data_IF_145494776730
#
_entry.id   IF_145494776730
#
_cell.length_a   1.000
_cell.length_b   1.000
_cell.length_c   1.000
_cell.angle_alpha   90.00
_cell.angle_beta   90.00
_cell.angle_gamma   90.00
#
_symmetry.space_group_name_H-M   'P 1'
#
loop_
_entity.id
_entity.type
_entity.pdbx_description
1 polymer ?
#
# COMPACT_ATOMS: atom_id res chain seq x y z
N UNK A 1 9.13 -41.42 -15.45
CA UNK A 1 8.43 -40.08 -15.60
C UNK A 1 7.23 -40.33 -14.53
N UNK A 2 7.20 -39.56 -13.60
CA UNK A 2 6.55 -39.53 -12.27
C UNK A 2 6.67 -38.61 -11.36
N UNK A 3 6.00 -37.49 -11.60
CA UNK A 3 5.68 -35.81 -11.28
C UNK A 3 4.58 -36.21 -10.20
N UNK A 4 4.62 -36.45 -8.71
CA UNK A 4 3.89 -36.25 -7.76
C UNK A 4 2.91 -34.80 -8.31
N UNK A 5 1.81 -34.29 -8.03
CA UNK A 5 1.36 -33.28 -7.98
C UNK A 5 0.49 -33.67 -6.64
N UNK A 6 0.25 -32.09 -5.79
CA UNK A 6 -0.76 -31.98 -4.90
C UNK A 6 -2.05 -32.40 -4.81
N UNK A 7 -3.00 -32.31 -3.90
CA UNK A 7 -4.08 -32.23 -3.75
C UNK A 7 -4.75 -31.30 -4.66
N UNK A 8 -3.92 -30.08 -5.11
CA UNK A 8 -4.73 -28.89 -5.67
C UNK A 8 -4.41 -29.01 -7.21
N UNK A 9 -3.72 -30.37 -7.65
CA UNK A 9 -3.08 -30.46 -8.91
C UNK A 9 -1.84 -29.25 -9.17
N UNK A 10 -0.59 -28.85 -8.17
CA UNK A 10 0.30 -28.43 -8.10
C UNK A 10 1.24 -28.54 -8.06
N UNK A 11 2.60 -28.56 -8.89
CA UNK A 11 3.83 -28.70 -8.29
C UNK A 11 4.40 -28.95 -7.15
N UNK A 12 4.77 -29.54 -6.31
CA UNK A 12 4.99 -29.22 -4.76
C UNK A 12 6.31 -29.18 -4.67
N UNK A 13 6.90 -27.62 -4.31
CA UNK A 13 8.38 -26.98 -4.25
C UNK A 13 8.78 -27.62 -3.07
N UNK A 14 10.36 -27.62 -3.06
CA UNK A 14 10.67 -27.88 -1.66
C UNK A 14 11.33 -26.61 -1.09
N UNK A 15 11.58 -26.49 0.15
CA UNK A 15 12.17 -25.83 1.13
C UNK A 15 13.54 -24.88 0.57
N UNK A 16 13.45 -23.55 0.26
CA UNK A 16 14.80 -23.12 -0.01
C UNK A 16 15.82 -22.73 0.77
N UNK A 17 17.34 -22.84 0.69
CA UNK A 17 18.44 -23.14 1.50
C UNK A 17 18.49 -21.80 2.47
N UNK A 18 19.19 -21.69 3.63
CA UNK A 18 19.04 -20.39 4.39
C UNK A 18 20.21 -20.12 4.06
N UNK A 19 20.49 -18.87 3.29
CA UNK A 19 22.00 -17.93 2.57
C UNK A 19 22.13 -17.16 3.49
N UNK A 20 23.50 -17.15 4.64
CA UNK A 20 23.79 -15.89 5.05
C UNK A 20 24.63 -15.13 4.41
N UNK A 21 24.32 -13.67 3.54
CA UNK A 21 25.29 -12.69 3.23
C UNK A 21 25.19 -11.95 3.72
N UNK A 22 26.25 -11.25 4.28
CA UNK A 22 26.35 -9.79 4.41
C UNK A 22 26.39 -9.08 3.07
N UNK A 23 25.57 -8.07 2.84
CA UNK A 23 25.16 -7.25 2.05
C UNK A 23 25.78 -6.09 2.12
N UNK A 24 26.93 -5.28 1.53
CA UNK A 24 27.12 -4.09 1.78
C UNK A 24 26.25 -3.11 1.26
N UNK A 25 26.37 -2.07 2.31
CA UNK A 25 25.14 -1.23 2.30
C UNK A 25 25.44 0.13 1.11
N UNK A 26 24.43 -0.07 0.20
CA UNK A 26 24.33 1.26 -1.20
C UNK A 26 22.90 2.05 -1.53
N UNK A 27 23.17 3.42 -0.81
CA UNK A 27 22.69 4.13 -0.01
C UNK A 27 21.20 4.74 -1.41
N UNK A 28 20.18 5.13 -0.42
CA UNK A 28 19.11 5.64 -1.09
C UNK A 28 18.59 6.81 -0.49
N UNK A 29 18.81 8.18 0.22
CA UNK A 29 18.81 9.00 1.05
C UNK A 29 17.25 9.14 1.65
N UNK A 30 16.15 9.42 0.62
CA UNK A 30 14.87 8.91 0.98
C UNK A 30 14.22 7.66 1.65
N UNK A 31 14.69 6.66 1.31
CA UNK A 31 14.58 5.14 1.91
C UNK A 31 15.61 5.11 3.25
N UNK A 32 16.34 6.17 3.88
CA UNK A 32 16.92 6.21 4.77
C UNK A 32 15.74 6.90 5.94
N UNK A 33 15.35 7.88 5.88
CA UNK A 33 13.98 8.03 6.56
C UNK A 33 13.05 7.54 7.08
N UNK A 34 12.79 6.18 6.10
CA UNK A 34 11.71 5.07 6.43
C UNK A 34 12.60 3.64 6.94
N UNK A 35 13.89 3.58 7.15
CA UNK A 35 14.71 2.50 7.64
C UNK A 35 15.11 3.06 9.31
N UNK A 36 15.24 4.74 8.95
CA UNK A 36 15.61 5.41 10.13
C UNK A 36 14.35 5.53 10.62
N UNK A 37 13.82 5.12 11.69
CA UNK A 37 12.58 5.55 12.17
C UNK A 37 12.89 6.67 13.10
N UNK A 38 12.34 8.01 12.39
CA UNK A 38 12.75 9.28 12.96
C UNK A 38 11.77 9.76 14.53
N UNK A 39 11.29 8.65 14.74
CA UNK A 39 9.76 9.00 16.12
C UNK A 39 10.03 7.23 16.74
N UNK A 40 10.72 7.34 17.84
CA UNK A 40 10.64 5.42 18.70
C UNK A 40 9.18 5.98 19.07
N UNK A 41 8.40 6.54 19.51
CA UNK A 41 7.13 6.75 20.26
C UNK A 41 6.07 6.56 19.01
N UNK A 42 6.29 7.02 17.85
CA UNK A 42 5.23 7.02 16.46
C UNK A 42 5.02 5.33 16.12
N UNK A 43 3.80 4.97 16.61
CA UNK A 43 3.42 3.62 15.59
C UNK A 43 3.14 3.76 14.51
N UNK A 44 3.76 2.37 13.64
CA UNK A 44 3.78 1.94 12.44
C UNK A 44 2.40 2.48 11.51
N UNK A 45 2.09 3.29 10.80
CA UNK A 45 1.33 3.04 10.08
C UNK A 45 0.10 4.32 10.65
N UNK A 46 0.47 4.72 11.98
CA UNK A 46 -0.69 5.66 12.48
C UNK A 46 -0.60 7.28 12.41
N UNK A 47 -1.06 7.83 11.56
CA UNK A 47 -0.75 9.73 11.89
C UNK A 47 -0.27 10.20 12.74
N UNK A 48 -0.13 10.98 13.33
CA UNK A 48 0.10 11.59 14.49
C UNK A 48 -1.35 12.20 14.67
N UNK A 49 -2.39 12.66 14.16
CA UNK A 49 -3.62 13.28 14.58
C UNK A 49 -4.26 12.14 14.85
N UNK A 50 -4.25 10.76 14.76
CA UNK A 50 -4.74 9.40 15.15
C UNK A 50 -4.31 8.57 16.23
N UNK A 51 -3.31 9.46 16.85
CA UNK A 51 -2.49 8.67 17.56
C UNK A 51 -3.04 8.86 18.72
N UNK A 52 -4.43 8.94 19.60
CA UNK A 52 -5.00 8.36 20.16
C UNK A 52 -5.26 6.81 20.27
N UNK A 53 -5.25 5.88 19.32
CA UNK A 53 -4.80 5.02 19.03
C UNK A 53 -3.67 4.20 18.75
N UNK A 54 -3.24 3.37 19.57
CA UNK A 54 -4.17 2.89 20.04
C UNK A 54 -4.14 2.82 21.83
N UNK A 55 -5.17 2.60 22.32
CA UNK A 55 -5.68 3.36 24.28
C UNK A 55 -4.63 2.83 24.69
N UNK A 56 -3.94 1.00 24.23
CA UNK A 56 -3.00 0.07 25.14
C UNK A 56 -2.45 -0.55 23.78
N UNK A 57 -1.15 -0.80 24.53
CA UNK A 57 0.18 -1.56 24.02
C UNK A 57 -0.12 -2.59 23.47
N UNK A 58 -1.30 -3.18 23.83
CA UNK A 58 -2.06 -4.40 23.39
C UNK A 58 -3.00 -4.86 22.46
N UNK A 59 -3.22 -3.75 22.00
CA UNK A 59 -4.35 -3.58 20.61
C UNK A 59 -3.09 -2.64 19.47
N UNK A 60 -2.23 -2.77 19.57
CA UNK A 60 -1.37 -2.43 19.01
C UNK A 60 -1.04 -3.85 17.68
N UNK A 61 -0.99 -4.16 16.16
CA UNK A 61 -1.66 -4.73 15.52
C UNK A 61 -0.01 -5.00 15.07
N UNK A 62 0.76 -4.59 15.21
CA UNK A 62 2.27 -4.46 14.77
C UNK A 62 2.56 -4.31 13.20
N UNK A 63 0.86 -3.65 12.39
CA UNK A 63 0.69 -3.94 10.65
C UNK A 63 0.85 -2.72 10.50
N UNK A 64 1.17 -1.57 9.47
CA UNK A 64 1.40 -0.03 8.87
C UNK A 64 -0.28 -0.39 8.57
N UNK A 65 -1.05 -0.83 7.64
CA UNK A 65 -2.48 -1.12 7.17
C UNK A 65 -3.52 -1.27 8.23
N UNK A 66 -2.81 -2.56 8.95
CA UNK A 66 -3.64 -2.96 10.04
C UNK A 66 -4.38 -1.82 11.53
N UNK A 67 -3.20 -1.27 11.82
CA UNK A 67 -3.01 -0.32 12.27
C UNK A 67 -3.95 1.19 11.96
N UNK A 68 -3.41 1.67 10.85
CA UNK A 68 -4.13 2.80 9.88
C UNK A 68 -5.46 2.86 10.16
N UNK A 69 -6.24 1.18 9.50
CA UNK A 69 -7.23 1.08 9.57
C UNK A 69 -8.00 1.46 11.32
N UNK A 70 -7.36 0.68 11.80
CA UNK A 70 -8.12 0.64 13.56
C UNK A 70 -7.96 1.83 14.22
N UNK A 71 -6.76 2.57 13.62
CA UNK A 71 -6.97 3.68 14.10
C UNK A 71 -7.89 5.13 13.74
N UNK A 72 -8.08 4.74 12.78
CA UNK A 72 -9.35 5.52 11.84
C UNK A 72 -10.60 4.97 12.19
N UNK A 73 -10.90 3.65 12.16
CA UNK A 73 -12.27 3.25 13.15
C UNK A 73 -12.44 3.83 14.45
N UNK A 74 -10.94 3.85 15.29
CA UNK A 74 -11.56 4.21 16.73
C UNK A 74 -11.82 5.43 16.43
N UNK A 75 -10.95 6.47 15.66
CA UNK A 75 -11.26 8.42 15.83
C UNK A 75 -12.80 8.60 15.66
N UNK A 76 -13.43 7.49 14.67
CA UNK A 76 -15.20 7.68 13.94
C UNK A 76 -15.30 7.19 15.08
N UNK A 77 -15.56 5.74 16.04
CA UNK A 77 -16.18 5.82 17.26
C UNK A 77 -16.13 6.65 18.09
N UNK A 78 -15.05 7.65 18.41
CA UNK A 78 -14.82 8.47 19.36
C UNK A 78 -15.21 10.02 18.91
N UNK A 79 -16.55 10.04 18.13
CA UNK A 79 -16.07 11.07 17.33
C UNK A 79 -16.32 12.10 16.40
N UNK A 80 -14.89 11.23 16.07
CA UNK A 80 -14.86 12.40 14.68
C UNK A 80 -15.31 12.02 13.17
N UNK A 81 -15.52 12.89 12.48
CA UNK A 81 -16.20 13.13 11.37
C UNK A 81 -15.47 11.83 10.73
N UNK A 82 -16.13 11.20 9.70
CA UNK A 82 -15.53 10.02 9.21
C UNK A 82 -14.61 10.70 8.02
N UNK A 83 -14.76 11.37 7.18
CA UNK A 83 -14.23 12.12 5.99
C UNK A 83 -13.14 12.79 6.64
N UNK A 84 -12.99 13.57 7.98
CA UNK A 84 -11.99 14.05 8.70
C UNK A 84 -10.54 12.70 8.54
N UNK A 85 -11.48 11.57 9.49
CA UNK A 85 -10.77 10.65 9.74
C UNK A 85 -10.05 10.05 8.69
N UNK A 86 -10.72 9.90 7.35
CA UNK A 86 -9.90 9.27 6.48
C UNK A 86 -9.12 9.87 5.59
N UNK A 87 -9.55 10.98 5.52
CA UNK A 87 -8.71 12.31 5.02
C UNK A 87 -6.58 12.28 5.57
N UNK A 88 -7.44 12.13 7.08
CA UNK A 88 -5.71 12.09 7.99
C UNK A 88 -4.69 10.97 7.61
N UNK A 89 -5.73 9.46 7.19
CA UNK A 89 -4.83 8.46 6.62
C UNK A 89 -4.82 8.11 5.68
N UNK A 90 -5.45 9.57 4.22
CA UNK A 90 -5.55 9.70 3.33
C UNK A 90 -6.25 8.10 2.33
N UNK A 91 -7.05 7.51 2.92
CA UNK A 91 -7.87 6.42 2.78
C UNK A 91 -8.92 7.49 1.89
N UNK A 92 -8.79 6.73 0.51
CA UNK A 92 -9.36 7.02 -0.75
C UNK A 92 -10.66 6.24 -1.03
N UNK A 93 -11.06 5.24 -0.45
CA UNK A 93 -12.52 4.36 -0.43
C UNK A 93 -12.19 3.50 0.71
N UNK A 94 -13.26 3.11 0.94
CA UNK A 94 -13.56 2.09 1.95
C UNK A 94 -15.06 0.70 1.33
N UNK A 95 -14.50 -0.53 0.75
CA UNK A 95 -15.44 -1.06 0.83
C UNK A 95 -15.65 -2.14 1.50
N UNK A 96 -16.72 -2.99 1.36
CA UNK A 96 -16.80 -4.35 2.26
C UNK A 96 -15.63 -5.33 2.41
N UNK A 97 -14.55 -5.63 1.69
CA UNK A 97 -13.37 -6.41 2.15
C UNK A 97 -12.45 -6.09 2.09
N UNK A 98 -11.92 -5.22 1.13
CA UNK A 98 -10.86 -4.23 0.76
C UNK A 98 -11.21 -2.94 0.82
N UNK A 99 -10.00 -2.04 0.68
CA UNK A 99 -9.92 0.04 0.79
C UNK A 99 -9.08 -0.15 0.23
N UNK A 100 -8.61 1.34 -0.56
CA UNK A 100 -7.64 1.89 -1.04
C UNK A 100 -7.40 3.33 -0.42
N UNK A 101 -5.73 3.51 -0.32
CA UNK A 101 -5.33 4.34 0.17
C UNK A 101 -4.30 5.05 -0.38
N UNK A 102 -3.78 6.32 -0.67
CA UNK A 102 -2.69 6.72 -1.15
C UNK A 102 -1.17 6.14 -0.42
N UNK A 103 -0.70 5.96 -1.20
CA UNK A 103 1.16 5.24 -0.71
C UNK A 103 1.54 6.76 -0.42
N UNK A 104 1.60 6.93 0.47
CA UNK A 104 2.63 7.80 1.31
C UNK A 104 4.10 8.61 1.24
N UNK A 105 4.80 7.33 0.18
CA UNK A 105 6.15 7.45 -0.26
C UNK A 105 5.92 7.08 -2.02
N UNK A 106 4.85 8.05 -2.57
CA UNK A 106 4.59 7.59 -4.14
C UNK A 106 5.66 7.98 -4.67
N UNK A 107 5.91 6.82 -6.10
CA UNK A 107 6.37 6.84 -7.07
C UNK A 107 5.87 8.11 -8.47
N UNK A 108 4.90 8.28 -8.27
CA UNK A 108 3.86 9.25 -9.11
C UNK A 108 3.00 9.54 -7.97
N UNK A 109 2.83 11.12 -8.82
CA UNK A 109 1.03 11.23 -8.43
C UNK A 109 0.32 10.14 -8.77
N UNK A 110 -1.14 10.12 -7.46
CA UNK A 110 -1.59 9.56 -7.73
C UNK A 110 -1.57 7.68 -7.51
N UNK A 111 -0.34 7.47 -6.71
CA UNK A 111 -0.05 6.28 -6.84
C UNK A 111 -1.15 5.09 -5.22
N UNK A 112 -1.69 4.58 -5.86
CA UNK A 112 -2.72 4.17 -5.11
C UNK A 112 -2.36 2.94 -4.60
N UNK A 113 -2.47 2.23 -3.44
CA UNK A 113 -2.68 0.95 -2.90
C UNK A 113 -3.71 0.03 -2.70
N UNK A 114 -4.25 -0.78 -3.20
CA UNK A 114 -5.49 -1.64 -2.96
C UNK A 114 -5.56 -2.37 -2.06
N UNK A 115 -5.84 -2.39 -0.75
CA UNK A 115 -5.52 -3.92 0.08
C UNK A 115 -6.98 -4.60 0.48
N UNK A 116 -6.78 -5.67 1.24
CA UNK A 116 -8.03 -6.21 2.01
C UNK A 116 -7.43 -5.71 3.73
N UNK A 117 -8.71 -5.93 3.90
CA UNK A 117 -8.67 -5.52 5.56
C UNK A 117 -8.60 -6.99 6.58
N UNK A 118 -8.28 -8.27 5.58
CA UNK A 118 -7.75 -9.21 6.08
C UNK A 118 -5.88 -9.03 6.19
N UNK A 119 -5.32 -8.94 7.37
CA UNK A 119 -3.82 -9.41 7.07
C UNK A 119 -3.18 -10.73 6.80
N UNK A 120 -2.89 -10.71 5.09
CA UNK A 120 -2.59 -11.70 4.02
C UNK A 120 -1.51 -10.99 3.51
N UNK A 121 -0.47 -12.30 3.82
CA UNK A 121 0.76 -12.03 2.91
C UNK A 121 0.18 -12.73 1.63
N UNK A 122 -0.27 -13.45 0.84
CA UNK A 122 -0.53 -14.34 -0.23
C UNK A 122 -1.42 -14.14 -1.09
N UNK A 123 -1.51 -13.86 -2.44
CA UNK A 123 -2.61 -13.80 -2.99
C UNK A 123 -3.17 -15.12 -3.44
N UNK A 124 -2.88 -16.07 -3.52
CA UNK A 124 -3.21 -17.85 -3.32
C UNK A 124 -4.03 -17.61 -2.05
N UNK A 125 -3.87 -17.18 -0.72
CA UNK A 125 -4.68 -17.06 0.54
C UNK A 125 -5.83 -16.35 0.66
N UNK A 126 -6.20 -15.48 -0.73
CA UNK A 126 -7.38 -14.99 -0.34
C UNK A 126 -8.31 -15.34 -0.67
N UNK A 127 -9.74 -15.14 -0.04
CA UNK A 127 -10.99 -15.58 0.10
C UNK A 127 -11.55 -14.73 -1.33
N UNK A 128 -12.39 -15.38 -1.82
CA UNK A 128 -13.03 -15.35 -3.48
C UNK A 128 -13.97 -13.93 -3.29
N UNK A 129 -14.39 -14.28 -2.59
CA UNK A 129 -15.19 -12.57 -2.42
C UNK A 129 -14.06 -10.94 -2.17
N UNK A 130 -13.22 -11.33 -0.98
CA UNK A 130 -12.28 -10.76 -1.25
C UNK A 130 -11.55 -10.80 -2.67
N UNK A 131 -10.76 -11.20 -2.89
CA UNK A 131 -9.86 -11.07 -4.01
C UNK A 131 -10.96 -10.68 -5.35
N UNK A 132 -11.93 -11.05 -5.70
CA UNK A 132 -13.09 -10.57 -6.52
C UNK A 132 -13.10 -8.65 -6.13
N UNK A 133 -13.70 -8.55 -5.22
CA UNK A 133 -13.19 -7.09 -5.19
C UNK A 133 -12.27 -6.56 -5.14
N UNK A 134 -11.18 -7.01 -4.87
CA UNK A 134 -10.05 -6.64 -5.25
C UNK A 134 -9.90 -5.90 -6.57
N UNK A 135 -10.31 -7.07 -7.55
CA UNK A 135 -9.78 -6.74 -8.77
C UNK A 135 -11.32 -5.79 -9.40
N UNK A 136 -12.45 -5.74 -8.64
CA UNK A 136 -13.54 -4.95 -8.81
C UNK A 136 -12.60 -3.13 -9.12
N UNK A 137 -11.99 -2.68 -7.79
CA UNK A 137 -11.49 -2.03 -6.89
C UNK A 137 -10.64 -1.78 -8.40
N UNK A 138 -9.96 -2.56 -8.55
CA UNK A 138 -8.30 -2.38 -9.41
C UNK A 138 -8.94 -1.45 -10.43
N UNK A 139 -9.81 -2.34 -11.12
CA UNK A 139 -10.80 -1.60 -12.52
C UNK A 139 -11.16 0.08 -11.89
N UNK A 140 -11.83 0.15 -11.08
CA UNK A 140 -12.11 1.50 -10.26
C UNK A 140 -11.07 2.45 -10.43
N UNK A 141 -9.80 1.63 -9.61
CA UNK A 141 -9.13 2.72 -9.64
C UNK A 141 -8.03 3.21 -11.30
N UNK A 142 -8.04 1.80 -12.00
CA UNK A 142 -7.78 2.66 -13.63
C UNK A 142 -8.37 3.92 -13.78
N UNK A 143 -9.94 3.88 -13.73
CA UNK A 143 -11.13 4.78 -14.67
C UNK A 143 -10.56 6.07 -14.01
N UNK A 144 -10.66 5.86 -12.36
CA UNK A 144 -10.35 7.24 -11.40
C UNK A 144 -8.83 7.92 -12.20
N UNK A 145 -7.73 7.29 -11.83
CA UNK A 145 -6.60 7.45 -12.44
C UNK A 145 -6.92 7.70 -13.62
N UNK A 146 -7.77 7.58 -14.67
CA UNK A 146 -7.90 8.07 -16.24
C UNK A 146 -8.49 9.43 -16.17
N UNK A 147 -9.67 9.40 -15.16
CA UNK A 147 -10.44 10.87 -15.52
C UNK A 147 -9.79 11.85 -14.71
N UNK A 148 -8.62 11.60 -13.47
CA UNK A 148 -8.13 12.79 -12.66
C UNK A 148 -7.05 13.03 -13.66
N UNK A 149 -6.28 12.50 -14.15
CA UNK A 149 -4.72 12.67 -13.93
C UNK A 149 -4.29 12.44 -15.87
N UNK A 150 -5.70 11.76 -16.53
CA UNK A 150 -5.09 11.55 -17.78
C UNK A 150 -3.66 10.98 -18.16
N UNK A 151 -3.20 10.00 -17.84
CA UNK A 151 -1.43 9.22 -18.17
C UNK A 151 -1.81 8.79 -19.35
N UNK A 152 -0.67 8.26 -19.90
CA UNK A 152 -0.45 7.16 -21.17
C UNK A 152 -0.22 6.31 -20.96
N UNK A 153 -0.42 5.73 -19.48
CA UNK A 153 -0.30 4.11 -18.97
C UNK A 153 -0.53 4.04 -17.65
N UNK A 154 -0.71 2.88 -17.13
CA UNK A 154 -1.04 2.60 -15.53
C UNK A 154 0.23 1.63 -15.53
N UNK A 155 0.56 1.63 -14.21
CA UNK A 155 1.31 0.13 -14.12
C UNK A 155 0.72 -0.12 -13.16
N UNK A 156 0.25 -1.64 -12.61
CA UNK A 156 -0.72 -2.35 -11.41
C UNK A 156 0.58 -3.75 -11.52
N UNK A 157 0.34 -3.99 -9.71
CA UNK A 157 1.44 -5.09 -9.74
C UNK A 157 1.52 -5.05 -7.71
N UNK A 158 2.13 -6.31 -7.75
CA UNK A 158 2.28 -6.53 -6.56
C UNK A 158 3.48 -7.48 -6.04
N UNK A 159 4.08 -7.38 -4.88
CA UNK A 159 5.05 -7.82 -4.57
C UNK A 159 4.90 -8.71 -3.63
N UNK A 160 5.56 -9.77 -3.48
CA UNK A 160 4.91 -10.86 -2.72
C UNK A 160 5.90 -11.55 -1.96
N UNK A 161 6.37 -10.88 -0.81
CA UNK A 161 7.71 -11.51 -0.09
C UNK A 161 9.18 -10.78 -0.40
N UNK A 162 9.64 -10.29 0.79
CA UNK A 162 10.93 -9.43 0.59
C UNK A 162 12.00 -9.54 -0.33
N UNK A 163 12.08 -10.74 -1.24
CA UNK A 163 12.65 -10.89 -2.50
C UNK A 163 12.19 -10.39 -3.29
N UNK A 164 10.98 -10.40 -3.29
CA UNK A 164 10.20 -9.59 -4.14
C UNK A 164 10.63 -7.81 -4.11
N UNK A 165 10.61 -7.46 -3.37
CA UNK A 165 10.62 -6.19 -3.30
C UNK A 165 9.86 -5.25 -1.84
N UNK A 166 8.88 -6.26 -2.03
CA UNK A 166 7.60 -5.74 -0.45
C UNK A 166 7.99 -4.99 0.86
N UNK A 167 7.55 -4.00 0.52
CA UNK A 167 8.10 -2.63 1.93
C UNK A 167 7.56 -3.58 2.84
N UNK A 168 6.23 -3.36 3.13
CA UNK A 168 5.38 -4.46 3.75
C UNK A 168 5.15 -5.93 3.61
N UNK A 169 5.90 -6.96 3.81
CA UNK A 169 6.16 -8.46 3.06
C UNK A 169 4.79 -9.14 4.18
N UNK A 170 4.07 -8.96 4.97
CA UNK A 170 3.41 -9.77 5.40
C UNK A 170 1.44 -9.11 5.29
N UNK A 171 1.65 -7.82 4.97
CA UNK A 171 0.25 -7.60 4.39
C UNK A 171 0.51 -7.08 2.84
N UNK A 172 -0.27 -7.60 1.94
CA UNK A 172 -0.50 -7.68 0.62
C UNK A 172 -1.19 -6.31 0.10
N UNK A 173 -0.68 -5.53 -0.52
CA UNK A 173 -1.26 -5.11 -1.17
C UNK A 173 -0.74 -4.53 -3.36
N UNK A 174 -1.94 -4.01 -3.91
CA UNK A 174 -1.46 -4.21 -5.34
C UNK A 174 -1.30 -2.38 -5.00
N UNK A 175 -0.43 -2.25 -6.31
CA UNK A 175 0.32 -0.62 -6.54
C UNK A 175 -0.79 -0.32 -7.49
N UNK A 176 -1.44 0.49 -7.80
CA UNK A 176 -1.66 1.06 -8.88
C UNK A 176 -0.83 2.43 -8.90
N UNK A 177 0.04 2.58 -10.30
CA UNK A 177 0.67 3.81 -10.52
C UNK A 177 0.29 4.28 -12.03
N UNK A 178 -0.43 5.46 -12.03
CA UNK A 178 -0.11 6.76 -13.47
C UNK A 178 1.23 6.97 -13.54
N UNK A 179 1.10 6.62 -15.01
CA UNK A 179 2.55 6.90 -15.67
C UNK A 179 2.72 7.61 -16.72
N UNK A 180 3.47 8.61 -17.02
CA UNK A 180 3.81 9.37 -18.79
C UNK A 180 4.78 9.11 -19.09
N UNK A 181 4.85 9.57 -20.30
CA UNK A 181 6.17 9.08 -21.22
C UNK A 181 6.96 10.30 -20.73
N UNK A 182 8.42 9.96 -20.55
CA UNK A 182 9.20 10.73 -19.65
C UNK A 182 8.97 10.96 -17.92
N UNK A 183 8.26 10.41 -17.42
CA UNK A 183 7.86 10.63 -15.62
C UNK A 183 9.20 10.28 -15.58
N UNK A 184 10.31 9.31 -15.82
CA UNK A 184 11.62 9.08 -15.09
C UNK A 184 12.31 10.33 -16.38
N UNK A 185 12.83 11.32 -15.70
CA UNK A 185 13.65 12.17 -15.76
C UNK A 185 14.94 12.35 -15.56
N UNK A 186 15.62 13.47 -15.89
CA UNK A 186 17.13 13.23 -15.45
C UNK A 186 17.36 13.60 -13.88
N UNK A 187 16.56 14.11 -13.01
CA UNK A 187 16.47 14.26 -12.00
C UNK A 187 16.04 12.56 -10.95
N UNK A 188 14.87 11.88 -12.26
CA UNK A 188 15.31 10.24 -11.49
C UNK A 188 16.28 9.95 -10.99
N UNK A 189 16.89 9.62 -12.20
CA UNK A 189 17.71 9.18 -13.05
C UNK A 189 19.46 9.06 -12.13
N UNK A 190 19.77 10.30 -12.22
CA UNK A 190 20.97 11.50 -11.72
C UNK A 190 21.23 11.57 -10.61
N UNK A 191 19.95 12.35 -9.86
CA UNK A 191 19.90 12.77 -8.51
C UNK A 191 19.06 11.90 -7.47
N UNK A 192 18.42 11.18 -7.93
CA UNK A 192 17.61 9.90 -7.38
C UNK A 192 16.64 10.38 -6.66
N UNK A 193 16.07 11.74 -7.23
CA UNK A 193 15.14 12.35 -6.72
C UNK A 193 13.71 12.45 -7.53
N UNK A 194 12.74 12.53 -6.71
CA UNK A 194 11.31 12.47 -7.62
C UNK A 194 10.61 13.75 -7.25
N UNK A 195 10.13 14.70 -8.41
CA UNK A 195 9.71 15.92 -7.96
C UNK A 195 7.95 15.36 -7.97
N UNK A 196 7.56 15.37 -6.70
CA UNK A 196 5.74 15.10 -7.03
C UNK A 196 5.60 16.59 -6.79
N UNK A 197 4.94 17.04 -8.36
CA UNK A 197 4.11 18.18 -8.22
C UNK A 197 2.81 18.55 -7.61
N UNK A 198 1.93 17.77 -6.67
CA UNK A 198 1.13 18.18 -6.07
C UNK A 198 1.16 16.86 -4.36
N UNK A 199 0.41 17.55 -3.78
CA UNK A 199 1.18 17.00 -2.18
C UNK A 199 -0.55 16.25 -2.03
N UNK A 200 -0.16 15.08 -0.81
CA UNK A 200 -1.04 13.75 -0.75
C UNK A 200 -2.24 14.14 -1.00
N UNK A 201 -3.05 15.50 0.15
CA UNK A 201 -3.98 16.06 0.32
C UNK A 201 -4.82 16.42 -0.66
N UNK A 202 -4.31 17.22 -1.69
CA UNK A 202 -4.71 17.49 -3.08
C UNK A 202 -5.00 15.78 -4.10
N UNK A 203 -4.15 14.89 -4.18
CA UNK A 203 -4.27 14.00 -4.63
C UNK A 203 -5.44 13.20 -4.00
N UNK A 204 -5.44 13.31 -2.68
CA UNK A 204 -6.72 12.55 -2.14
C UNK A 204 -8.25 13.08 -2.03
N UNK A 205 -7.75 14.48 -2.38
CA UNK A 205 -9.62 15.34 -2.35
C UNK A 205 -9.64 14.97 -3.92
N UNK A 206 -8.76 15.21 -5.20
CA UNK A 206 -9.05 15.01 -6.41
C UNK A 206 -10.20 13.44 -6.71
N UNK A 207 -9.27 12.36 -5.76
CA UNK A 207 -9.11 11.04 -6.00
C UNK A 207 -10.96 10.11 -5.50
N UNK A 208 -10.65 11.05 -4.36
CA UNK A 208 -12.13 10.57 -3.29
C UNK A 208 -13.06 11.30 -3.94
N UNK A 209 -13.35 12.79 -4.53
CA UNK A 209 -14.34 13.12 -5.79
C UNK A 209 -14.74 11.72 -6.29
N UNK A 210 -14.25 11.66 -7.22
CA UNK A 210 -13.75 10.43 -8.16
C UNK A 210 -14.68 8.78 -7.69
N UNK A 211 -14.45 8.75 -6.12
CA UNK A 211 -14.96 7.44 -5.96
C UNK A 211 -16.07 7.56 -5.26
N UNK A 212 -16.65 8.46 -4.76
CA UNK A 212 -18.00 8.91 -4.33
C UNK A 212 -18.85 9.23 -5.12
N UNK A 213 -18.89 9.39 -6.78
CA UNK A 213 -19.43 8.88 -7.96
C UNK A 213 -20.07 7.90 -8.47
#
# INVERSE_FOLDING_TARGET
MDLRLDRFGLPKLAPAPRYTRRMDRLWTPWRYSYITRSDPQAKSGVPAALSAWPPTEAEDKHCVFCNMIAAVDYAIDHGTETEDAEKVAHIVHRGQHCFICLNAFPYSTGHLLLLPYQHLDSLAALPVDVAHELMILAQRSELALREVYRPGGINMGLNLGEAAGAGIADHMHVHALPRWSGDTNFMTVIAETRVLPESLDVTWEKLRAVFEH
#
